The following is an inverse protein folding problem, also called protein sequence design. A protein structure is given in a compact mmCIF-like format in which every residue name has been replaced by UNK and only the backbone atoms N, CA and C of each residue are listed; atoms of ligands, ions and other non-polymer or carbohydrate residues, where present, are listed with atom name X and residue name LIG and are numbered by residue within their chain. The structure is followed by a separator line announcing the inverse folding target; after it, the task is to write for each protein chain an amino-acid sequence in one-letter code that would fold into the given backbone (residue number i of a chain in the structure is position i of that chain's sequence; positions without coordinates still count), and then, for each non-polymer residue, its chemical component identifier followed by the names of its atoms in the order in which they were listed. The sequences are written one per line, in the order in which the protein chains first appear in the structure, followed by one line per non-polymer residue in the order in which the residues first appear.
data_IF_799367400647
#
_entry.id   IF_799367400647
#
_cell.length_a   1.000
_cell.length_b   1.000
_cell.length_c   1.000
_cell.angle_alpha   90.00
_cell.angle_beta   90.00
_cell.angle_gamma   90.00
#
_symmetry.space_group_name_H-M   'P 1'
#
loop_
_entity.id
_entity.type
_entity.pdbx_description
1 polymer ?
#
# COMPACT_ATOMS: atom_id res chain seq x y z
N UNK A 1 2.04 -1.77 32.53
CA UNK A 1 2.20 -1.22 31.14
C UNK A 1 2.73 -2.54 29.59
N UNK A 2 1.75 -1.94 28.57
CA UNK A 2 1.88 -3.17 27.97
C UNK A 2 3.19 -2.55 27.12
N UNK A 3 3.76 -4.37 26.78
CA UNK A 3 4.92 -3.81 26.10
C UNK A 3 4.77 -4.20 25.09
N UNK A 4 4.38 -3.54 23.90
CA UNK A 4 4.02 -3.07 22.26
C UNK A 4 5.43 -3.07 21.68
N UNK A 5 5.91 -3.64 20.72
CA UNK A 5 6.72 -3.07 19.71
C UNK A 5 6.27 -3.35 18.34
N UNK A 6 6.79 -2.19 17.38
CA UNK A 6 6.21 -1.57 16.30
C UNK A 6 7.81 -2.01 15.23
N UNK A 7 7.53 -2.85 14.87
CA UNK A 7 8.76 -2.77 13.57
C UNK A 7 8.36 -2.64 11.82
N UNK A 8 9.45 -1.49 11.54
CA UNK A 8 8.75 -0.96 10.78
C UNK A 8 8.34 0.75 10.57
N UNK A 9 8.98 1.12 11.76
CA UNK A 9 8.11 2.64 12.09
C UNK A 9 8.01 3.90 11.76
N UNK A 10 9.52 3.39 10.53
CA UNK A 10 9.79 4.93 9.38
C UNK A 10 9.02 4.35 8.10
N UNK A 11 8.11 3.18 8.00
CA UNK A 11 6.99 3.08 6.37
C UNK A 11 5.67 3.98 6.73
N UNK A 12 5.51 4.27 5.40
CA UNK A 12 4.21 4.32 5.45
C UNK A 12 3.32 3.78 6.22
N UNK A 13 3.46 2.48 6.64
CA UNK A 13 2.23 1.74 7.23
C UNK A 13 2.46 2.17 8.88
N UNK A 14 3.86 1.98 9.15
CA UNK A 14 4.14 2.11 10.28
C UNK A 14 4.14 3.69 10.83
N UNK A 15 4.03 4.38 10.17
CA UNK A 15 4.32 5.99 10.61
C UNK A 15 2.80 6.56 10.44
N UNK A 16 1.67 5.76 10.08
CA UNK A 16 0.28 5.88 10.15
C UNK A 16 -0.05 5.15 11.41
N UNK A 17 0.50 3.94 11.95
CA UNK A 17 0.21 3.49 12.91
C UNK A 17 0.35 4.49 14.40
N UNK A 18 1.78 4.79 14.63
CA UNK A 18 2.16 5.94 15.24
C UNK A 18 1.42 6.31 15.19
N UNK A 19 1.14 7.66 14.42
CA UNK A 19 -0.28 8.58 14.44
C UNK A 19 -1.37 8.44 15.35
N UNK A 20 -1.90 6.86 15.80
CA UNK A 20 -2.73 6.21 16.23
C UNK A 20 -2.17 5.69 17.36
N UNK A 21 -1.09 5.14 17.62
CA UNK A 21 -1.35 4.38 19.20
C UNK A 21 0.51 4.79 19.31
N UNK A 22 0.94 4.66 20.72
CA UNK A 22 2.25 4.76 21.50
C UNK A 22 2.58 3.71 21.77
N UNK A 23 3.48 2.68 20.83
CA UNK A 23 4.17 1.83 21.39
C UNK A 23 5.39 1.57 22.70
N UNK A 24 5.24 0.60 23.36
CA UNK A 24 6.55 1.38 23.80
C UNK A 24 8.05 1.06 23.88
N UNK A 25 7.73 0.30 22.06
CA UNK A 25 9.54 0.45 21.76
C UNK A 25 9.11 0.38 20.19
N UNK A 26 10.12 0.66 19.41
CA UNK A 26 9.55 0.84 17.70
C UNK A 26 11.46 0.84 17.20
N UNK A 27 10.76 -0.19 16.02
CA UNK A 27 12.51 -0.45 15.42
C UNK A 27 12.00 -0.11 14.03
N UNK A 28 12.88 -0.40 13.05
CA UNK A 28 13.30 -0.51 11.72
C UNK A 28 14.62 -1.70 11.61
N UNK A 29 14.38 -2.08 10.33
CA UNK A 29 15.52 -3.14 9.59
C UNK A 29 16.97 -3.00 10.15
N UNK A 30 17.55 -1.62 10.24
CA UNK A 30 19.03 -1.80 10.93
C UNK A 30 18.89 -1.80 12.48
N UNK A 31 18.22 -1.41 13.05
CA UNK A 31 17.80 -1.22 14.75
C UNK A 31 17.81 -2.80 15.51
N UNK A 32 17.11 -3.53 14.42
CA UNK A 32 15.58 -4.71 15.01
C UNK A 32 16.51 -5.21 16.00
N UNK A 33 17.73 -5.93 15.82
CA UNK A 33 18.58 -6.83 16.75
C UNK A 33 18.51 -6.38 18.06
N UNK A 34 18.54 -5.07 18.65
CA UNK A 34 18.49 -4.39 19.92
C UNK A 34 17.24 -5.56 20.64
N UNK A 35 15.77 -5.77 19.80
CA UNK A 35 14.53 -5.87 19.78
C UNK A 35 14.73 -7.85 20.12
N UNK A 36 15.61 -8.35 20.19
CA UNK A 36 16.14 -9.45 20.46
C UNK A 36 15.92 -10.80 21.71
N UNK A 37 14.68 -11.25 21.70
CA UNK A 37 14.98 -11.83 22.99
C UNK A 37 13.85 -10.98 23.87
N UNK A 38 13.73 -9.80 23.52
CA UNK A 38 12.53 -8.79 24.51
C UNK A 38 11.04 -9.21 24.71
N UNK A 39 10.55 -10.13 24.07
CA UNK A 39 9.13 -10.81 24.35
C UNK A 39 7.98 -10.09 24.38
N UNK A 40 7.74 -8.75 23.50
CA UNK A 40 6.78 -8.05 23.87
C UNK A 40 5.45 -9.06 23.80
N UNK A 41 4.39 -8.25 24.57
CA UNK A 41 3.02 -8.98 24.44
C UNK A 41 2.52 -8.39 23.28
N UNK A 42 2.86 -7.60 22.52
CA UNK A 42 2.51 -7.50 21.47
C UNK A 42 3.70 -6.63 20.32
N UNK A 43 3.57 -7.35 18.97
CA UNK A 43 4.54 -7.06 18.02
C UNK A 43 3.47 -6.68 16.59
N UNK A 44 3.72 -5.66 16.66
CA UNK A 44 3.19 -5.58 14.79
C UNK A 44 4.61 -5.19 14.07
N UNK A 45 4.43 -6.24 13.10
CA UNK A 45 5.45 -6.42 12.43
C UNK A 45 5.01 -5.73 10.60
N UNK A 46 5.81 -4.44 10.40
CA UNK A 46 4.81 -3.41 9.67
C UNK A 46 6.53 -3.57 8.19
N UNK A 47 7.88 -4.06 9.13
CA UNK A 47 8.95 -4.22 8.17
C UNK A 47 9.27 -4.66 6.87
N UNK A 48 8.29 -5.20 6.33
CA UNK A 48 8.88 -5.94 5.10
C UNK A 48 8.45 -4.69 4.04
N UNK A 49 9.37 -4.58 3.22
CA UNK A 49 9.83 -3.73 1.86
C UNK A 49 8.27 -3.93 0.80
N UNK A 50 7.89 -2.81 0.77
CA UNK A 50 6.66 -2.68 -0.21
C UNK A 50 6.92 -2.07 -1.96
N UNK A 51 8.25 -2.28 -2.17
CA UNK A 51 8.61 -2.02 -2.96
C UNK A 51 8.59 -3.32 -4.22
N UNK A 52 7.50 -3.44 -4.69
CA UNK A 52 6.90 -4.54 -6.07
C UNK A 52 7.75 -4.76 -6.96
N UNK A 53 8.22 -3.39 -7.65
CA UNK A 53 9.02 -3.57 -8.70
C UNK A 53 10.16 -3.91 -8.78
N UNK A 54 10.99 -3.76 -7.35
CA UNK A 54 12.23 -4.26 -7.12
C UNK A 54 12.20 -6.02 -6.40
N UNK A 55 10.94 -6.76 -5.88
CA UNK A 55 11.19 -7.67 -5.81
C UNK A 55 10.89 -7.80 -7.34
N UNK A 56 9.94 -7.98 -8.01
CA UNK A 56 9.91 -8.83 -9.44
C UNK A 56 11.14 -8.74 -10.12
N UNK A 57 12.23 -7.71 -9.62
CA UNK A 57 12.98 -7.79 -10.51
C UNK A 57 13.95 -8.64 -10.18
N UNK A 58 14.18 -8.75 -8.95
CA UNK A 58 15.38 -9.81 -8.09
C UNK A 58 14.40 -10.89 -6.66
N UNK A 59 13.51 -11.33 -7.34
CA UNK A 59 12.52 -12.49 -6.79
C UNK A 59 13.55 -13.28 -5.51
N UNK A 60 15.00 -13.17 -5.66
CA UNK A 60 15.87 -14.13 -4.49
C UNK A 60 16.55 -13.40 -3.52
N UNK A 61 16.69 -11.73 -4.20
CA UNK A 61 17.23 -10.81 -3.18
C UNK A 61 15.72 -10.85 -2.00
N UNK A 62 14.72 -10.21 -2.53
CA UNK A 62 13.33 -10.12 -1.84
C UNK A 62 12.71 -11.16 -1.32
N UNK A 63 12.83 -12.99 -1.50
CA UNK A 63 12.96 -13.27 -0.67
C UNK A 63 14.11 -13.98 0.48
N UNK A 64 15.27 -13.61 0.30
CA UNK A 64 16.15 -13.75 1.42
C UNK A 64 15.68 -12.53 2.73
N UNK A 65 14.76 -11.14 1.97
CA UNK A 65 13.91 -9.90 3.24
C UNK A 65 13.38 -10.59 3.74
N UNK A 66 12.62 -11.87 3.05
CA UNK A 66 10.89 -12.69 3.83
C UNK A 66 11.85 -13.41 4.81
N UNK A 67 13.49 -14.49 4.34
CA UNK A 67 13.85 -15.13 5.52
C UNK A 67 14.44 -14.40 6.75
N UNK A 68 14.69 -13.58 6.05
CA UNK A 68 15.23 -12.03 7.59
C UNK A 68 14.30 -11.76 8.26
N UNK A 69 12.97 -11.23 7.64
CA UNK A 69 11.58 -11.24 8.16
C UNK A 69 11.12 -12.10 9.12
N UNK A 70 11.22 -13.39 9.01
CA UNK A 70 10.88 -14.67 9.38
C UNK A 70 11.62 -14.94 10.87
N UNK A 71 13.13 -14.56 10.92
CA UNK A 71 13.99 -14.85 11.51
C UNK A 71 14.16 -13.82 12.70
N UNK A 72 13.96 -12.09 12.17
CA UNK A 72 13.63 -11.58 12.99
C UNK A 72 12.18 -11.81 14.22
N UNK A 73 11.04 -12.02 13.35
CA UNK A 73 10.41 -12.26 14.40
C UNK A 73 10.44 -13.45 15.34
N UNK A 74 11.07 -14.70 15.44
CA UNK A 74 11.85 -15.70 16.23
C UNK A 74 12.34 -15.49 16.93
N UNK A 75 13.25 -14.21 16.95
CA UNK A 75 14.13 -13.74 17.62
C UNK A 75 13.57 -12.76 18.62
N UNK A 76 12.68 -12.02 18.09
CA UNK A 76 11.62 -11.61 18.98
C UNK A 76 11.38 -11.82 20.05
N UNK A 77 10.85 -13.14 19.59
CA UNK A 77 9.67 -14.05 20.29
C UNK A 77 8.52 -13.74 21.10
N UNK A 78 7.77 -12.37 20.18
CA UNK A 78 6.75 -11.93 20.79
C UNK A 78 5.59 -12.69 21.23
N UNK A 79 4.52 -12.66 22.14
CA UNK A 79 3.62 -13.34 23.05
C UNK A 79 2.32 -13.32 21.88
N UNK A 80 2.55 -12.05 21.53
CA UNK A 80 1.37 -11.90 20.11
C UNK A 80 2.06 -10.97 19.01
N UNK A 81 1.25 -11.86 17.93
CA UNK A 81 2.23 -11.11 16.26
C UNK A 81 1.17 -10.76 15.82
N UNK A 82 1.09 -9.38 14.81
CA UNK A 82 0.49 -9.02 14.00
C UNK A 82 1.54 -9.01 12.80
N UNK A 83 1.14 -9.40 11.64
CA UNK A 83 2.15 -9.58 10.24
C UNK A 83 1.16 -8.96 9.46
N UNK A 84 1.61 -7.63 9.23
CA UNK A 84 1.50 -6.81 7.75
C UNK A 84 1.53 -6.87 6.58
N UNK A 85 0.81 -7.79 5.92
CA UNK A 85 0.82 -8.74 4.66
C UNK A 85 0.09 -7.75 3.53
N UNK A 86 -0.44 -8.47 2.16
CA UNK A 86 -0.74 -7.68 1.20
C UNK A 86 -1.76 -8.41 -0.24
N UNK A 87 -2.85 -8.10 -0.01
CA UNK A 87 -3.77 -8.67 -1.42
C UNK A 87 -3.24 -9.33 -2.23
N UNK A 88 -1.75 -8.83 -3.10
CA UNK A 88 -1.11 -9.20 -3.90
C UNK A 88 -0.35 -10.30 -3.75
N UNK A 89 -0.68 -11.01 -2.91
CA UNK A 89 -0.64 -13.03 -2.02
C UNK A 89 -1.44 -13.52 -3.14
N UNK A 90 -2.36 -13.33 -3.57
CA UNK A 90 -3.83 -13.90 -4.27
C UNK A 90 -3.41 -13.75 -5.66
N UNK A 91 -3.48 -14.61 -6.56
CA UNK A 91 -3.28 -14.65 -7.85
C UNK A 91 -4.80 -14.23 -8.11
N UNK A 92 -5.77 -14.35 -8.10
CA UNK A 92 -7.03 -13.32 -8.36
C UNK A 92 -7.69 -12.94 -6.70
N UNK A 93 -8.05 -11.48 -6.87
CA UNK A 93 -8.90 -11.17 -5.44
C UNK A 93 -9.97 -11.16 -5.40
N UNK A 94 -10.79 -11.25 -6.64
CA UNK A 94 -11.99 -11.33 -7.03
C UNK A 94 -12.63 -12.52 -6.60
N UNK A 95 -13.84 -11.64 -5.80
CA UNK A 95 -15.08 -12.71 -4.64
C UNK A 95 -14.11 -14.12 -3.55
N UNK A 96 -12.95 -13.03 -3.42
CA UNK A 96 -12.31 -14.02 -2.53
C UNK A 96 -12.21 -13.33 -0.59
N UNK A 97 -12.61 -14.31 0.16
CA UNK A 97 -12.68 -14.11 1.60
C UNK A 97 -11.90 -14.63 2.30
N UNK A 98 -11.34 -14.56 3.54
CA UNK A 98 -10.16 -15.43 4.00
C UNK A 98 -10.48 -16.68 4.64
N UNK A 99 -11.44 -16.96 4.50
CA UNK A 99 -12.19 -18.59 4.43
C UNK A 99 -11.97 -19.34 2.73
N UNK A 100 -11.60 -18.33 2.16
CA UNK A 100 -11.37 -18.94 0.25
C UNK A 100 -10.65 -20.33 0.14
N UNK A 101 -10.51 -21.01 -0.78
CA UNK A 101 -9.45 -22.53 -1.09
C UNK A 101 -8.01 -21.43 -1.16
N UNK A 102 -7.31 -22.20 -0.76
CA UNK A 102 -5.94 -21.88 -1.72
C UNK A 102 -6.26 -21.93 -3.01
N UNK A 103 -5.31 -20.70 -3.29
CA UNK A 103 -5.37 -20.24 -5.09
C UNK A 103 -3.85 -21.03 -5.18
N UNK A 104 -3.97 -21.35 -6.73
CA UNK A 104 -2.63 -22.11 -7.03
C UNK A 104 -2.24 -20.10 -7.39
N UNK A 105 -0.83 -21.00 -7.11
CA UNK A 105 0.36 -20.01 -7.02
C UNK A 105 1.36 -19.66 -7.81
N UNK A 106 1.30 -20.29 -8.91
CA UNK A 106 2.27 -20.65 -10.21
C UNK A 106 2.52 -18.79 -11.20
N UNK A 107 1.08 -18.65 -11.08
CA UNK A 107 1.12 -17.29 -12.30
C UNK A 107 1.53 -15.63 -10.89
N UNK A 108 1.83 -16.25 -9.92
CA UNK A 108 1.88 -14.98 -9.13
C UNK A 108 3.18 -14.34 -9.35
N UNK A 109 3.84 -12.96 -9.49
CA UNK A 109 4.89 -12.32 -9.39
C UNK A 109 5.51 -12.85 -7.99
N UNK A 110 6.74 -12.45 -7.74
CA UNK A 110 7.76 -12.69 -6.73
C UNK A 110 7.44 -12.00 -5.65
N UNK A 111 6.97 -10.72 -5.86
CA UNK A 111 6.49 -9.92 -4.46
C UNK A 111 5.50 -10.64 -4.11
N UNK A 112 4.02 -11.19 -4.59
CA UNK A 112 3.33 -11.77 -3.79
C UNK A 112 3.67 -12.93 -3.39
N UNK A 113 4.16 -13.52 -4.23
CA UNK A 113 4.61 -15.30 -3.96
C UNK A 113 5.50 -15.30 -2.39
N UNK A 114 6.74 -14.62 -1.99
CA UNK A 114 7.25 -14.44 -1.08
C UNK A 114 6.79 -14.15 -0.21
N UNK A 115 5.72 -12.97 0.08
CA UNK A 115 4.91 -12.66 1.30
C UNK A 115 4.26 -13.72 1.52
N UNK A 116 3.44 -14.26 0.01
CA UNK A 116 2.71 -15.55 0.76
C UNK A 116 3.37 -16.70 1.21
N UNK A 117 4.56 -16.89 1.40
CA UNK A 117 5.49 -17.35 1.69
C UNK A 117 6.31 -17.23 3.49
N UNK A 118 6.01 -15.90 3.42
CA UNK A 118 6.06 -15.17 4.66
C UNK A 118 4.92 -15.59 5.42
N UNK A 119 3.30 -15.40 5.32
CA UNK A 119 2.49 -15.51 6.06
C UNK A 119 2.59 -17.25 6.70
N UNK A 120 3.20 -18.00 5.53
CA UNK A 120 3.25 -19.66 5.40
C UNK A 120 3.95 -19.96 6.99
N UNK A 121 5.24 -18.98 6.98
CA UNK A 121 5.99 -19.20 7.80
C UNK A 121 5.81 -18.60 9.51
N UNK A 122 4.91 -17.76 9.02
CA UNK A 122 4.24 -17.08 10.27
C UNK A 122 3.33 -17.95 11.29
N UNK A 123 2.70 -18.04 10.19
CA UNK A 123 1.39 -19.61 10.56
C UNK A 123 1.81 -20.86 11.64
N UNK A 124 3.24 -21.42 10.88
CA UNK A 124 3.48 -22.11 11.54
C UNK A 124 4.33 -21.92 12.87
N UNK A 125 5.24 -20.63 12.99
CA UNK A 125 5.46 -20.46 14.12
C UNK A 125 5.37 -19.81 15.15
N UNK A 126 3.90 -19.44 14.69
CA UNK A 126 3.11 -18.52 15.62
C UNK A 126 1.76 -18.36 14.66
N UNK A 127 1.15 -20.05 15.55
CA UNK A 127 -0.07 -19.85 15.12
C UNK A 127 -1.24 -18.95 15.45
N UNK A 128 -1.20 -18.40 16.48
CA UNK A 128 -2.27 -17.40 16.61
C UNK A 128 -1.88 -15.54 16.56
N UNK A 129 -1.17 -15.59 15.35
CA UNK A 129 -0.83 -14.53 14.61
C UNK A 129 -2.07 -13.94 13.86
N UNK A 130 -1.88 -13.03 14.57
CA UNK A 130 -3.14 -11.96 12.79
C UNK A 130 -2.46 -11.44 11.93
N UNK A 131 -2.49 -12.18 10.78
CA UNK A 131 -2.15 -11.53 9.26
C UNK A 131 -3.17 -10.57 8.85
N UNK A 132 -2.99 -9.54 8.65
CA UNK A 132 -3.61 -8.77 7.92
C UNK A 132 -3.22 -8.31 6.63
N UNK A 133 -4.36 -8.60 5.57
CA UNK A 133 -3.96 -8.44 3.88
C UNK A 133 -4.01 -7.26 3.74
N UNK A 134 -3.48 -6.15 3.39
CA UNK A 134 -4.13 -4.69 2.54
C UNK A 134 -4.28 -4.40 1.96
N UNK A 135 -5.27 -3.54 1.06
CA UNK A 135 -5.27 -3.16 -0.25
C UNK A 135 -4.50 -2.33 -0.78
N UNK A 136 -4.83 -1.47 -1.76
CA UNK A 136 -4.77 0.02 -2.03
C UNK A 136 -4.65 1.05 -0.88
N UNK A 137 -3.73 1.92 -0.33
CA UNK A 137 -3.98 2.10 0.77
C UNK A 137 -3.62 4.29 0.92
N UNK A 138 -4.19 4.57 1.59
CA UNK A 138 -4.07 6.25 1.59
C UNK A 138 -3.73 6.70 3.11
N UNK A 139 -3.30 7.63 3.27
CA UNK A 139 -2.97 7.74 4.81
C UNK A 139 -2.21 9.32 4.78
N UNK A 140 -1.35 9.78 5.70
CA UNK A 140 -0.70 10.56 6.46
C UNK A 140 0.93 10.06 4.86
N UNK A 141 1.74 10.86 4.82
CA UNK A 141 2.62 10.49 4.15
C UNK A 141 2.72 9.58 2.75
N UNK A 142 1.94 9.27 2.07
CA UNK A 142 1.18 8.44 0.58
C UNK A 142 2.40 9.14 -0.27
N UNK A 143 2.82 8.59 -0.75
CA UNK A 143 3.86 8.65 -2.20
C UNK A 143 3.97 8.43 -3.44
N UNK A 144 2.73 7.22 -3.48
CA UNK A 144 2.50 6.40 -4.71
C UNK A 144 0.96 5.71 -4.59
N UNK A 145 0.71 5.29 -5.77
CA UNK A 145 -1.11 5.03 -5.91
C UNK A 145 -1.46 6.29 -7.05
N UNK A 146 -2.79 5.64 -7.17
CA UNK A 146 -3.72 6.60 -8.08
C UNK A 146 -4.00 8.11 -7.51
N UNK A 147 -4.19 8.02 -6.26
CA UNK A 147 -4.70 8.98 -5.30
C UNK A 147 -3.46 9.69 -5.04
N UNK A 148 -2.09 9.28 -5.02
CA UNK A 148 -0.80 9.98 -5.14
C UNK A 148 -0.97 10.97 -6.52
N UNK A 149 -1.02 10.75 -7.66
CA UNK A 149 -0.69 10.92 -8.90
C UNK A 149 -2.09 11.87 -9.55
N UNK A 150 -3.19 11.71 -8.67
CA UNK A 150 -4.22 12.49 -8.89
C UNK A 150 -3.90 13.99 -8.23
N UNK A 151 -3.79 13.71 -7.20
CA UNK A 151 -2.67 14.95 -5.90
C UNK A 151 -1.85 15.81 -7.15
N UNK A 152 -0.71 14.91 -7.04
CA UNK A 152 0.08 15.47 -7.43
C UNK A 152 0.53 15.97 -9.15
N UNK A 153 -0.41 15.15 -10.16
CA UNK A 153 0.04 15.55 -11.31
C UNK A 153 0.92 15.21 -11.94
N UNK A 154 1.91 15.29 -11.20
CA UNK A 154 3.37 15.29 -11.89
C UNK A 154 4.29 13.88 -11.68
N UNK A 155 4.56 13.57 -13.11
CA UNK A 155 4.89 12.02 -13.21
C UNK A 155 6.62 11.95 -12.74
N UNK A 156 6.52 11.02 -11.24
CA UNK A 156 7.30 10.93 -10.91
C UNK A 156 8.94 10.06 -11.64
N UNK A 157 8.33 9.51 -12.89
CA UNK A 157 9.48 8.85 -13.94
C UNK A 157 9.16 9.31 -15.03
N UNK A 158 9.87 9.55 -15.92
CA UNK A 158 9.95 10.41 -17.63
C UNK A 158 10.85 8.68 -18.31
N UNK A 159 10.19 8.62 -19.42
CA UNK A 159 10.91 7.97 -20.41
C UNK A 159 11.90 8.90 -21.12
N UNK A 160 13.01 8.54 -21.99
CA UNK A 160 13.85 9.26 -22.40
C UNK A 160 13.23 10.11 -23.64
N UNK A 161 12.33 9.49 -24.13
CA UNK A 161 11.69 9.99 -25.34
C UNK A 161 10.81 11.40 -24.67
N UNK A 162 9.79 10.82 -23.95
CA UNK A 162 8.83 12.05 -23.03
C UNK A 162 9.87 13.07 -22.37
N UNK A 163 10.66 12.84 -21.81
CA UNK A 163 11.15 13.99 -21.18
C UNK A 163 12.35 15.05 -22.37
N UNK A 164 12.59 13.88 -23.28
CA UNK A 164 13.05 15.14 -24.60
C UNK A 164 12.15 16.35 -25.18
N UNK A 165 10.68 15.26 -25.11
CA UNK A 165 9.75 16.20 -25.94
C UNK A 165 9.28 17.23 -24.81
N UNK A 166 9.16 17.13 -23.48
CA UNK A 166 8.67 18.00 -22.38
C UNK A 166 10.14 18.71 -21.87
N UNK A 167 10.80 18.41 -21.78
CA UNK A 167 12.11 19.41 -21.61
C UNK A 167 12.46 20.47 -22.70
N UNK A 168 11.74 20.05 -23.66
CA UNK A 168 11.93 21.09 -25.11
C UNK A 168 10.99 22.55 -24.91
N UNK A 169 9.64 22.04 -24.28
CA UNK A 169 8.55 22.84 -24.02
C UNK A 169 8.52 23.60 -22.76
N UNK A 170 9.60 23.22 -21.67
CA UNK A 170 10.10 23.84 -20.55
C UNK A 170 11.39 23.74 -19.75
N UNK A 171 12.20 25.03 -19.61
CA UNK A 171 13.27 24.72 -18.51
C UNK A 171 12.83 24.19 -17.29
N UNK A 172 11.64 24.04 -16.80
CA UNK A 172 11.75 24.16 -15.34
C UNK A 172 11.31 22.34 -15.29
N UNK A 173 10.82 21.50 -16.61
CA UNK A 173 11.13 20.05 -17.04
C UNK A 173 12.60 19.40 -16.87
N UNK A 174 13.30 20.47 -17.59
CA UNK A 174 14.45 20.03 -17.78
C UNK A 174 15.66 19.94 -16.43
N UNK A 175 14.83 20.88 -15.14
CA UNK A 175 15.86 20.73 -14.10
C UNK A 175 15.64 20.20 -13.16
N UNK A 176 14.01 19.71 -13.38
CA UNK A 176 13.26 19.04 -12.10
C UNK A 176 13.44 17.43 -12.15
N UNK A 177 14.10 16.71 -13.48
CA UNK A 177 14.05 15.57 -13.70
C UNK A 177 15.93 15.27 -14.00
N UNK A 178 16.20 13.55 -13.34
CA UNK A 178 17.81 13.71 -13.83
C UNK A 178 17.57 12.09 -13.93
N UNK A 179 18.41 11.72 -14.98
CA UNK A 179 18.71 10.15 -15.74
C UNK A 179 19.18 9.18 -14.44
N UNK A 180 18.45 8.19 -14.09
CA UNK A 180 18.44 7.37 -13.13
C UNK A 180 19.18 6.33 -14.10
N UNK A 181 20.04 5.48 -13.04
CA UNK A 181 20.48 4.17 -13.19
C UNK A 181 19.79 3.32 -14.65
N UNK A 182 18.84 2.67 -14.21
CA UNK A 182 17.72 2.18 -14.86
C UNK A 182 17.01 2.83 -16.44
N UNK A 183 17.36 4.02 -16.60
CA UNK A 183 17.26 4.83 -17.75
C UNK A 183 16.07 5.07 -18.21
N UNK A 184 15.43 5.99 -17.00
CA UNK A 184 14.57 6.66 -16.49
C UNK A 184 14.90 7.98 -16.10
N UNK A 185 14.36 9.04 -16.33
CA UNK A 185 14.39 10.27 -16.03
C UNK A 185 13.24 10.19 -14.59
N UNK A 186 13.92 10.41 -13.31
CA UNK A 186 13.07 10.58 -12.03
C UNK A 186 13.26 12.31 -11.80
N UNK A 187 11.54 12.49 -11.03
CA UNK A 187 11.96 13.65 -10.41
C UNK A 187 13.16 14.11 -9.30
N UNK A 188 13.83 14.72 -9.02
CA UNK A 188 14.58 14.92 -8.16
C UNK A 188 14.54 15.70 -7.19
N UNK A 189 13.21 16.36 -7.28
CA UNK A 189 12.80 17.60 -5.77
C UNK A 189 13.39 19.18 -5.68
N UNK A 190 14.51 18.83 -6.83
CA UNK A 190 14.76 20.90 -6.64
C UNK A 190 13.61 21.50 -7.20
N UNK A 191 12.81 21.20 -8.08
CA UNK A 191 12.11 22.13 -8.83
C UNK A 191 10.58 22.41 -7.81
N UNK A 192 9.71 23.60 -8.09
CA UNK A 192 8.71 23.89 -7.17
C UNK A 192 7.60 23.49 -7.59
N UNK A 193 7.04 22.33 -6.77
CA UNK A 193 5.70 21.29 -6.74
C UNK A 193 4.63 22.04 -7.39
N UNK A 194 4.74 23.61 -6.70
CA UNK A 194 3.50 24.09 -7.62
C UNK A 194 3.32 24.31 -8.70
N UNK A 195 4.68 24.38 -9.19
CA UNK A 195 4.67 24.91 -10.59
C UNK A 195 4.95 24.17 -11.96
N UNK A 196 5.31 22.88 -10.91
CA UNK A 196 5.15 21.13 -11.58
C UNK A 196 4.46 21.36 -12.12
N UNK A 197 2.99 21.20 -11.02
CA UNK A 197 1.46 20.96 -11.20
C UNK A 197 0.96 21.47 -12.02
N UNK A 198 0.83 22.69 -12.06
CA UNK A 198 0.72 23.90 -13.50
C UNK A 198 0.71 23.40 -14.37
N UNK A 199 2.31 23.31 -14.70
CA UNK A 199 2.70 22.39 -15.90
C UNK A 199 2.26 21.36 -16.31
N UNK A 200 2.01 20.23 -15.74
CA UNK A 200 1.37 19.21 -16.14
C UNK A 200 0.18 19.02 -16.41
N UNK A 201 -0.88 20.08 -15.49
CA UNK A 201 -2.26 20.17 -15.57
C UNK A 201 -2.59 20.92 -16.67
N UNK A 202 -1.54 21.65 -17.54
CA UNK A 202 -2.32 22.39 -18.31
C UNK A 202 -1.39 21.40 -19.76
N UNK A 203 -1.01 20.13 -19.81
CA UNK A 203 -0.33 19.59 -20.64
C UNK A 203 -1.76 18.20 -20.99
N UNK A 204 -1.58 17.85 -22.07
CA UNK A 204 -1.95 16.20 -22.22
C UNK A 204 -1.60 15.23 -21.53
N UNK A 205 -0.15 15.27 -21.52
CA UNK A 205 0.39 14.15 -21.08
C UNK A 205 0.30 14.62 -18.98
N UNK A 206 0.33 13.61 -18.39
CA UNK A 206 0.59 13.72 -16.47
C UNK A 206 0.49 12.86 -16.35
N UNK A 207 0.13 12.45 -14.64
CA UNK A 207 0.51 11.69 -13.91
C UNK A 207 -0.76 10.54 -14.27
N UNK A 208 -1.74 11.03 -14.54
CA UNK A 208 -2.98 10.43 -14.66
C UNK A 208 -2.88 9.35 -16.10
N UNK A 209 -2.00 10.02 -17.12
CA UNK A 209 -1.84 9.15 -17.96
C UNK A 209 -0.86 7.31 -18.23
N UNK A 210 -0.75 7.28 -16.51
CA UNK A 210 -0.40 5.77 -16.14
C UNK A 210 -1.57 4.81 -15.71
N UNK A 211 -2.90 5.45 -15.77
CA UNK A 211 -3.79 4.88 -14.64
C UNK A 211 -4.83 4.66 -15.98
N UNK A 212 -5.40 3.16 -16.18
CA UNK A 212 -6.28 2.83 -16.83
C UNK A 212 -7.68 3.22 -16.26
N UNK A 213 -8.55 4.51 -16.26
CA UNK A 213 -9.97 4.71 -15.60
C UNK A 213 -11.05 3.64 -15.60
N UNK A 214 -11.03 2.63 -16.56
CA UNK A 214 -11.55 1.33 -16.15
C UNK A 214 -10.98 0.54 -14.40
N UNK A 215 -9.56 0.84 -14.44
CA UNK A 215 -9.22 -0.17 -13.01
C UNK A 215 -10.04 0.04 -12.11
N UNK A 216 -10.25 -1.14 -11.31
CA UNK A 216 -11.11 -0.90 -9.74
C UNK A 216 -9.98 -1.39 -9.40
N UNK A 217 -10.44 -0.55 -8.19
CA UNK A 217 -9.44 -0.39 -6.95
C UNK A 217 -10.00 -0.73 -5.20
N UNK A 218 -9.74 -1.24 -4.36
CA UNK A 218 -10.30 -1.03 -3.29
C UNK A 218 -9.16 -0.09 -2.04
N UNK A 219 -10.02 0.93 -1.69
CA UNK A 219 -8.64 2.04 -0.78
C UNK A 219 -9.21 1.98 0.45
N UNK A 220 -7.71 1.67 1.16
CA UNK A 220 -8.20 1.08 2.79
C UNK A 220 -7.54 2.98 3.57
N UNK A 221 -8.30 3.30 4.56
CA UNK A 221 -7.45 4.31 5.07
C UNK A 221 -6.93 4.04 6.10
N UNK A 222 -5.57 3.72 6.16
CA UNK A 222 -4.52 3.99 7.41
C UNK A 222 -4.96 4.31 8.54
N UNK A 223 -5.75 5.85 8.60
CA UNK A 223 -5.82 6.33 10.05
C UNK A 223 -6.77 5.28 11.02
N UNK A 224 -7.58 4.54 9.97
CA UNK A 224 -8.33 2.73 10.92
C UNK A 224 -7.45 2.21 11.02
N UNK A 225 -6.33 1.82 10.96
CA UNK A 225 -5.66 0.40 10.77
C UNK A 225 -5.29 -0.03 12.26
N UNK A 226 -5.17 0.80 13.18
CA UNK A 226 -5.11 0.72 14.23
C UNK A 226 -6.41 -0.25 15.17
N UNK A 227 -7.38 0.50 15.09
CA UNK A 227 -8.84 0.37 15.59
C UNK A 227 -8.77 -0.85 15.12
N UNK A 228 -9.04 -1.00 13.72
CA UNK A 228 -9.09 -2.55 13.56
C UNK A 228 -8.30 -3.83 12.82
N UNK A 229 -7.73 -3.38 13.93
CA UNK A 229 -6.57 -4.72 14.22
C UNK A 229 -6.89 -5.07 15.53
N UNK A 230 -6.99 -3.96 16.21
CA UNK A 230 -7.64 -4.08 17.57
C UNK A 230 -8.80 -5.03 17.93
N UNK A 231 -10.14 -4.70 17.14
CA UNK A 231 -10.77 -5.24 17.17
C UNK A 231 -11.08 -7.15 16.51
N UNK A 232 -10.05 -7.23 15.18
CA UNK A 232 -9.68 -8.21 15.25
C UNK A 232 -8.95 -9.11 16.21
N UNK A 233 -8.49 -8.59 16.72
CA UNK A 233 -7.17 -9.31 17.80
C UNK A 233 -8.83 -9.60 18.89
N UNK A 234 -9.12 -8.65 19.45
CA UNK A 234 -10.05 -9.36 20.45
C UNK A 234 -10.99 -10.48 19.77
N UNK A 235 -11.34 -10.39 18.51
CA UNK A 235 -12.29 -11.15 18.22
C UNK A 235 -11.86 -12.25 17.90
N UNK A 236 -10.43 -12.86 18.21
CA UNK A 236 -9.60 -14.04 18.19
C UNK A 236 -9.36 -13.72 16.30
N UNK A 237 -9.83 -13.38 15.56
CA UNK A 237 -9.02 -13.39 13.85
C UNK A 237 -7.54 -13.43 13.78
N UNK A 238 -7.69 -14.69 13.21
CA UNK A 238 -6.36 -14.96 12.53
C UNK A 238 -5.60 -14.68 11.28
N UNK A 239 -6.80 -13.84 10.44
CA UNK A 239 -6.52 -13.74 8.93
C UNK A 239 -7.23 -12.43 8.84
N UNK A 240 -7.10 -11.38 8.47
CA UNK A 240 -8.05 -10.33 8.26
C UNK A 240 -7.90 -9.55 6.61
N UNK A 241 -8.80 -9.03 5.93
CA UNK A 241 -8.79 -8.85 4.65
C UNK A 241 -9.64 -7.19 5.22
N UNK A 242 -8.71 -6.51 4.79
CA UNK A 242 -9.40 -4.88 4.74
C UNK A 242 -9.76 -4.13 3.92
N UNK A 243 -10.35 -4.71 3.39
CA UNK A 243 -11.24 -4.46 1.76
C UNK A 243 -12.31 -3.39 1.98
N UNK A 244 -12.63 -2.42 0.96
CA UNK A 244 -13.61 -1.09 1.21
C UNK A 244 -14.42 -1.74 -0.77
N UNK A 245 -15.81 -1.40 -0.47
CA UNK A 245 -15.83 -2.07 -2.29
C UNK A 245 -15.28 -1.01 -3.26
N UNK A 246 -15.08 -1.90 -4.75
CA UNK A 246 -14.65 -1.87 -5.58
C UNK A 246 -14.98 -0.46 -6.06
N UNK A 247 -13.93 0.37 -6.44
CA UNK A 247 -14.33 1.85 -6.83
C UNK A 247 -13.07 2.01 -8.49
N UNK A 248 -13.74 2.40 -9.49
CA UNK A 248 -13.02 3.11 -10.39
C UNK A 248 -12.08 3.90 -10.14
N UNK A 249 -10.92 4.20 -10.81
CA UNK A 249 -10.54 5.60 -10.92
C UNK A 249 -11.13 6.43 -11.87
N UNK A 250 -12.15 5.76 -12.40
CA UNK A 250 -12.75 7.35 -13.23
C UNK A 250 -13.75 8.19 -12.16
N UNK A 251 -14.71 6.60 -11.17
CA UNK A 251 -15.30 7.40 -9.79
C UNK A 251 -14.63 8.00 -9.15
N UNK A 252 -13.38 7.65 -8.81
CA UNK A 252 -12.79 8.05 -7.79
C UNK A 252 -12.28 9.65 -8.32
N UNK A 253 -11.75 10.11 -9.62
CA UNK A 253 -11.66 11.07 -10.32
C UNK A 253 -12.66 11.89 -9.96
N UNK A 254 -13.93 11.39 -10.58
CA UNK A 254 -15.25 12.49 -10.65
C UNK A 254 -15.87 12.45 -9.14
N UNK A 255 -15.92 11.60 -8.39
CA UNK A 255 -16.09 12.32 -6.65
C UNK A 255 -14.96 13.39 -6.08
N UNK A 256 -13.29 13.11 -6.16
CA UNK A 256 -12.65 14.41 -6.16
C UNK A 256 -12.51 15.44 -6.71
N UNK A 257 -12.80 15.60 -8.42
CA UNK A 257 -12.54 16.63 -8.88
C UNK A 257 -13.77 17.28 -8.74
N UNK A 258 -14.76 16.50 -9.34
CA UNK A 258 -16.20 17.30 -9.52
C UNK A 258 -16.69 16.86 -11.24
N UNK A 259 -15.58 16.86 -11.71
CA UNK A 259 -15.74 16.38 -13.08
C UNK A 259 -15.92 14.98 -13.57
N UNK A 260 -16.82 14.91 -14.91
CA UNK A 260 -17.16 13.43 -14.82
C UNK A 260 -16.97 13.14 -16.35
N UNK A 261 -15.56 13.59 -16.72
CA UNK A 261 -14.86 13.38 -18.53
C UNK A 261 -13.84 12.88 -18.70
N UNK A 262 -12.73 12.24 -17.21
CA UNK A 262 -11.93 11.59 -17.76
C UNK A 262 -12.01 10.28 -17.97
N UNK A 263 -11.46 9.86 -19.32
CA UNK A 263 -10.97 9.00 -19.90
C UNK A 263 -9.62 8.56 -20.21
N UNK A 264 -8.93 7.56 -20.10
CA UNK A 264 -7.78 6.93 -19.90
C UNK A 264 -7.89 5.29 -20.34
N UNK A 265 -7.68 4.98 -21.34
CA UNK A 265 -7.57 3.60 -21.76
C UNK A 265 -6.50 3.15 -22.24
N UNK A 266 -5.79 1.63 -21.52
CA UNK A 266 -4.31 1.61 -21.15
C UNK A 266 -4.67 0.51 -22.50
N UNK A 267 -3.43 -0.33 -23.27
CA UNK A 267 -3.42 -1.15 -24.37
C UNK A 267 -3.66 -2.86 -23.34
N UNK A 268 -3.94 -2.62 -21.57
CA UNK A 268 -3.37 -3.78 -21.17
C UNK A 268 -4.74 -3.84 -20.32
N UNK A 269 -4.98 -5.30 -20.19
CA UNK A 269 -6.05 -5.31 -19.38
C UNK A 269 -5.96 -4.40 -17.58
N UNK A 270 -7.51 -3.31 -17.81
CA UNK A 270 -7.32 -2.89 -16.46
C UNK A 270 -7.22 -3.87 -15.29
N UNK A 271 -6.94 -3.29 -14.13
CA UNK A 271 -6.74 -3.71 -12.49
C UNK A 271 -8.72 -3.71 -12.68
N UNK A 272 -8.59 -5.44 -11.62
CA UNK A 272 -10.22 -5.39 -11.49
C UNK A 272 -10.17 -6.52 -9.52
N UNK A 273 -9.96 -5.67 -9.21
CA UNK A 273 -9.99 -5.90 -7.32
C UNK A 273 -11.39 -5.63 -6.88
N UNK A 274 -11.64 -7.39 -6.23
CA UNK A 274 -12.67 -7.40 -5.00
C UNK A 274 -12.83 -8.14 -4.43
N UNK A 275 -11.85 -8.09 -3.73
CA UNK A 275 -11.47 -8.79 -2.23
C UNK A 275 -12.56 -8.62 -1.32
N UNK A 276 -13.38 -9.54 -0.47
CA UNK A 276 -14.13 -9.78 0.56
C UNK A 276 -13.70 -10.07 2.07
N UNK A 277 -14.48 -9.61 2.76
CA UNK A 277 -14.35 -9.80 4.38
C UNK A 277 -15.46 -10.60 4.65
N UNK A 278 -15.31 -11.97 5.58
CA UNK A 278 -16.30 -12.52 6.20
C UNK A 278 -16.16 -11.45 8.07
N UNK A 279 -15.55 -10.79 7.85
CA UNK A 279 -15.04 -9.61 9.33
C UNK A 279 -15.28 -8.34 9.15
N UNK A 280 -15.85 -8.35 7.87
CA UNK A 280 -16.87 -7.17 7.52
C UNK A 280 -17.51 -6.44 9.15
N UNK A 281 -18.66 -6.81 9.27
CA UNK A 281 -19.88 -6.85 10.30
C UNK A 281 -18.84 -6.38 11.40
N UNK A 282 -18.24 -6.85 12.07
CA UNK A 282 -16.88 -6.66 13.20
C UNK A 282 -16.01 -5.26 13.39
N UNK A 283 -15.85 -4.49 12.05
CA UNK A 283 -15.37 -3.84 11.77
C UNK A 283 -16.26 -2.19 11.39
N UNK A 284 -17.48 -2.92 11.78
CA UNK A 284 -18.63 -1.25 11.17
C UNK A 284 -19.09 -1.72 9.81
N UNK A 285 -18.61 -2.29 8.88
CA UNK A 285 -19.54 -2.13 7.73
C UNK A 285 -20.22 -3.18 7.62
N UNK A 286 -20.66 -3.77 6.49
CA UNK A 286 -21.95 -4.55 6.39
C UNK A 286 -21.74 -5.32 4.64
N UNK A 287 -22.17 -6.46 4.88
CA UNK A 287 -22.03 -7.76 3.53
C UNK A 287 -20.80 -7.73 3.90
N UNK A 288 -20.01 -7.77 2.37
CA UNK A 288 -18.34 -8.14 2.52
C UNK A 288 -17.54 -6.83 2.69
N UNK A 289 -17.95 -5.75 2.50
CA UNK A 289 -16.78 -4.72 3.13
C UNK A 289 -16.94 -3.95 3.95
N UNK A 290 -15.72 -3.38 4.42
CA UNK A 290 -15.89 -2.46 5.62
C UNK A 290 -16.53 -1.04 6.01
N UNK A 291 -17.54 -0.73 4.99
CA UNK A 291 -18.30 0.21 4.55
C UNK A 291 -19.06 0.66 2.88
N UNK A 292 -19.72 1.22 2.42
CA UNK A 292 -20.64 1.41 1.53
C UNK A 292 -19.59 2.53 0.71
N UNK A 293 -20.12 2.08 -1.46
CA UNK A 293 -18.85 2.93 -1.94
C UNK A 293 -19.05 4.30 -1.97
N UNK A 294 -20.00 4.82 -1.26
CA UNK A 294 -20.58 6.09 -1.03
C UNK A 294 -19.69 6.81 -0.07
N UNK A 295 -19.47 6.23 1.18
CA UNK A 295 -18.80 5.95 2.34
C UNK A 295 -17.48 6.22 2.32
N UNK A 296 -16.76 5.15 0.79
CA UNK A 296 -15.33 5.00 0.83
C UNK A 296 -15.16 6.36 -0.10
N UNK A 297 -15.76 6.73 -1.09
CA UNK A 297 -15.32 8.07 -1.90
C UNK A 297 -15.82 9.17 -1.50
N UNK A 298 -16.55 9.48 -0.43
CA UNK A 298 -16.65 10.74 0.68
C UNK A 298 -15.54 10.92 1.41
N UNK A 299 -14.95 9.41 2.14
CA UNK A 299 -13.47 9.44 2.86
C UNK A 299 -12.35 9.84 2.41
N UNK A 300 -12.36 9.50 0.90
CA UNK A 300 -11.07 9.74 -0.14
C UNK A 300 -11.36 11.44 -0.56
N UNK A 301 -12.45 11.80 -0.91
CA UNK A 301 -12.95 12.97 -1.41
C UNK A 301 -12.61 13.92 -0.26
N UNK A 302 -12.69 13.70 1.65
CA UNK A 302 -11.66 14.13 2.56
C UNK A 302 -10.77 13.87 2.50
N UNK A 303 -10.27 13.20 2.52
CA UNK A 303 -8.61 13.10 2.72
C UNK A 303 -7.95 13.89 2.05
N UNK A 304 -8.58 13.77 0.44
CA UNK A 304 -7.42 14.66 -0.98
C UNK A 304 -7.78 16.41 -0.58
N UNK A 305 -9.00 16.80 0.12
CA UNK A 305 -9.24 17.98 0.28
C UNK A 305 -8.32 18.51 1.33
N UNK A 306 -7.90 17.41 2.24
CA UNK A 306 -7.51 18.23 3.30
C UNK A 306 -5.76 17.86 3.36
N UNK A 307 -5.43 16.78 2.11
CA UNK A 307 -3.72 16.93 2.05
C UNK A 307 -3.28 17.92 1.70
N UNK A 308 -2.09 18.64 2.37
CA UNK A 308 -1.21 19.18 2.17
C UNK A 308 0.13 18.63 1.78
N UNK A 309 0.66 19.65 0.83
CA UNK A 309 2.03 19.54 0.24
C UNK A 309 3.12 19.68 1.37
#
# INVERSE_FOLDING_TARGET
MSCDLLVGSTGFVGGNLLAKHTFAAECHSSDITAQYGTRPDLCVYAGVPAAMFLANADPEADLAVMRAARENIRQIAPKRLVLISSIAVLADSRGVYEDSPAQDTEGLPAYGKNRLQLERWVREDFPDALIVRLPALYGVGIRKNFLFDLHTITPAMLRPEKYSELAAKSPLVKSAYTLADNGFYKLNGTADPAALRAFFAANDFNALAFTDARSRYQFYNLGRLWSDMEAARAADVKLLHLCTPPVSAAEVYTAVTGKADWHNELPKTPFDYDLRSRHAALLGGSGDYLCTKQQELDDITRFMRSWRD
#
